data_IF_545433736992
#
_entry.id   IF_545433736992
#
_cell.length_a   1.000
_cell.length_b   1.000
_cell.length_c   1.000
_cell.angle_alpha   90.00
_cell.angle_beta   90.00
_cell.angle_gamma   90.00
#
_symmetry.space_group_name_H-M   'P 1'
#
loop_
_entity.id
_entity.type
_entity.pdbx_description
1 polymer ?
#
# COMPACT_ATOMS: atom_id res chain seq x y z
N UNK A 1 8.99 -19.50 -12.27
CA UNK A 1 7.55 -19.40 -11.07
C UNK A 1 7.43 -18.29 -10.80
N UNK A 2 6.23 -17.31 -11.25
CA UNK A 2 5.91 -15.94 -10.91
C UNK A 2 4.83 -15.96 -9.84
N UNK A 3 5.15 -15.22 -8.61
CA UNK A 3 4.15 -15.56 -7.84
C UNK A 3 3.41 -14.47 -7.87
N UNK A 4 2.06 -14.10 -7.34
CA UNK A 4 1.96 -13.05 -7.09
C UNK A 4 0.79 -12.74 -5.79
N UNK A 5 0.56 -12.24 -4.39
CA UNK A 5 -0.69 -11.86 -3.69
C UNK A 5 -1.77 -10.98 -4.36
N UNK A 6 -3.24 -11.01 -3.95
CA UNK A 6 -4.34 -10.76 -4.22
C UNK A 6 -4.82 -10.49 -3.09
N UNK A 7 -5.45 -9.29 -2.58
CA UNK A 7 -6.12 -9.27 -1.27
C UNK A 7 -7.23 -9.27 -1.27
N UNK A 8 -7.88 -10.82 -0.26
CA UNK A 8 -9.12 -10.52 -0.26
C UNK A 8 -10.51 -9.67 0.12
N UNK A 9 -10.25 -8.87 0.66
CA UNK A 9 -10.48 -6.99 0.64
C UNK A 9 -10.17 -6.06 0.09
N UNK A 10 -10.97 -6.56 -1.45
CA UNK A 10 -10.29 -5.38 -2.54
C UNK A 10 -10.40 -4.15 -2.26
N UNK A 11 -9.17 -3.76 -1.51
CA UNK A 11 -8.96 -2.00 -1.70
C UNK A 11 -9.26 -1.10 -3.08
N UNK A 12 -9.86 -0.51 -3.43
CA UNK A 12 -10.32 -0.26 -5.17
C UNK A 12 -8.57 0.82 -5.68
N UNK A 13 -8.00 0.34 -6.69
CA UNK A 13 -6.95 1.40 -7.51
C UNK A 13 -5.65 0.75 -6.21
N UNK A 14 -5.16 -0.08 -5.79
CA UNK A 14 -4.28 -1.07 -5.51
C UNK A 14 -3.77 -1.25 -6.31
N UNK A 15 -1.88 -1.76 -7.13
CA UNK A 15 -1.68 -2.71 -7.45
C UNK A 15 -1.79 -4.17 -7.06
N UNK A 16 -1.64 -5.44 -7.75
CA UNK A 16 -1.00 -6.78 -6.82
C UNK A 16 -0.40 -6.40 -6.19
N UNK A 17 -0.22 -7.11 -5.43
CA UNK A 17 1.27 -6.78 -4.09
C UNK A 17 1.44 -5.93 -3.74
N UNK A 18 0.74 -4.90 -3.50
CA UNK A 18 0.98 -3.64 -2.72
C UNK A 18 -0.27 -3.25 -1.64
N UNK A 19 0.75 -3.59 -0.32
CA UNK A 19 0.05 -3.27 0.93
C UNK A 19 0.38 -1.47 1.05
N UNK A 20 -0.78 -1.17 1.75
CA UNK A 20 -0.81 0.51 2.27
C UNK A 20 -1.25 -0.06 3.86
N UNK A 21 -0.41 1.05 4.84
CA UNK A 21 0.01 0.98 5.87
C UNK A 21 -0.33 2.10 6.48
N UNK A 22 -1.33 2.35 7.50
CA UNK A 22 -1.63 3.83 8.40
C UNK A 22 -0.53 4.23 9.28
N UNK A 23 0.52 4.91 9.56
CA UNK A 23 1.26 4.94 10.42
C UNK A 23 0.98 4.88 11.92
N UNK A 24 1.21 4.08 13.04
CA UNK A 24 0.78 4.55 14.58
C UNK A 24 -1.02 3.48 14.53
N UNK A 25 -1.08 2.85 13.32
CA UNK A 25 -2.68 2.08 13.61
C UNK A 25 -2.14 0.70 13.34
N UNK A 26 -2.84 -0.36 13.97
CA UNK A 26 -2.96 -2.26 13.60
C UNK A 26 -3.32 -2.00 11.96
N UNK A 27 -2.58 -3.13 11.49
CA UNK A 27 -2.81 -3.24 10.10
C UNK A 27 -2.91 -5.20 9.97
N UNK A 28 -4.18 -5.26 9.67
CA UNK A 28 -4.65 -7.05 9.50
C UNK A 28 -5.13 -6.68 8.11
N UNK A 29 -4.48 -7.61 7.25
CA UNK A 29 -4.79 -7.82 5.90
C UNK A 29 -4.92 -9.42 5.97
N UNK A 30 -5.56 -10.22 4.89
CA UNK A 30 -5.08 -11.52 4.45
C UNK A 30 -5.19 -11.19 3.06
N UNK A 31 -4.88 -12.43 2.38
CA UNK A 31 -4.23 -12.42 0.96
C UNK A 31 -4.37 -13.87 0.17
N UNK A 32 -4.61 -14.01 -0.59
CA UNK A 32 -4.23 -15.21 -1.66
C UNK A 32 -3.20 -14.94 -2.00
N UNK A 33 -2.32 -16.26 -2.03
CA UNK A 33 -0.88 -16.44 -3.07
C UNK A 33 -1.68 -17.39 -4.07
N UNK A 34 -1.07 -16.75 -5.28
CA UNK A 34 -1.55 -17.55 -6.50
C UNK A 34 -0.18 -17.27 -7.94
N UNK A 35 -0.56 -18.69 -8.56
CA UNK A 35 0.40 -18.72 -9.42
C UNK A 35 0.25 -17.95 -10.64
N UNK A 36 1.06 -17.15 -11.20
CA UNK A 36 0.43 -16.13 -12.07
C UNK A 36 0.37 -17.34 -13.89
N UNK A 37 1.00 -18.21 -13.58
CA UNK A 37 0.66 -18.90 -14.81
C UNK A 37 -0.15 -20.07 -14.87
N UNK A 38 -0.46 -20.78 -13.96
CA UNK A 38 -1.98 -21.78 -13.89
C UNK A 38 -2.91 -20.80 -13.27
N UNK A 39 -2.86 -19.49 -12.73
CA UNK A 39 -3.87 -19.44 -11.41
C UNK A 39 -4.20 -20.13 -10.71
N UNK A 40 -3.51 -20.68 -10.23
CA UNK A 40 -3.90 -21.95 -8.77
C UNK A 40 -3.17 -21.16 -7.66
N UNK A 41 -3.94 -21.23 -6.69
CA UNK A 41 -2.77 -20.93 -5.28
C UNK A 41 -2.06 -21.84 -4.88
N UNK A 42 -1.41 -21.22 -3.93
CA UNK A 42 0.17 -21.61 -3.65
C UNK A 42 -0.17 -21.90 -1.93
N UNK A 43 0.09 -23.46 -1.91
CA UNK A 43 -0.50 -23.76 -0.45
C UNK A 43 1.03 -23.96 0.45
N UNK A 44 1.52 -22.86 0.60
CA UNK A 44 2.38 -23.14 2.15
C UNK A 44 1.83 -23.25 3.40
N UNK A 45 1.32 -24.01 3.57
CA UNK A 45 -0.02 -24.56 4.94
C UNK A 45 1.40 -25.66 5.75
N UNK A 46 2.29 -25.36 6.83
CA UNK A 46 2.59 -26.08 7.70
C UNK A 46 4.67 -25.36 7.66
N UNK A 47 4.77 -24.00 6.38
CA UNK A 47 5.92 -23.86 6.27
C UNK A 47 6.02 -22.65 7.68
N UNK A 48 7.37 -22.13 7.81
CA UNK A 48 7.07 -20.80 8.56
C UNK A 48 7.47 -19.72 7.53
N UNK A 49 7.05 -19.20 7.53
CA UNK A 49 6.67 -17.18 7.10
C UNK A 49 7.54 -16.77 7.95
N UNK A 50 8.37 -15.94 6.96
CA UNK A 50 9.49 -14.78 7.08
C UNK A 50 8.80 -13.77 6.66
N UNK A 51 8.44 -12.35 6.86
CA UNK A 51 7.69 -11.03 6.19
C UNK A 51 8.93 -10.05 6.81
N UNK A 52 9.43 -9.68 5.72
CA UNK A 52 10.66 -8.23 5.75
C UNK A 52 10.30 -7.33 5.13
N UNK A 53 10.14 -5.88 5.43
CA UNK A 53 10.09 -4.68 5.05
C UNK A 53 11.59 -4.07 5.06
N UNK A 54 11.97 -3.60 3.86
CA UNK A 54 12.98 -2.80 3.03
C UNK A 54 13.13 -1.73 3.63
N UNK A 55 14.02 -0.57 3.89
CA UNK A 55 13.92 0.84 3.90
C UNK A 55 14.38 1.13 2.73
N UNK A 56 14.20 2.28 1.94
CA UNK A 56 14.22 2.78 0.89
C UNK A 56 15.61 3.71 0.72
N UNK A 57 15.74 4.15 1.95
CA UNK A 57 16.69 5.41 2.39
C UNK A 57 17.92 4.58 2.87
N UNK A 58 17.91 3.37 2.67
CA UNK A 58 18.81 2.39 3.21
C UNK A 58 19.59 0.89 2.11
N UNK A 59 20.28 0.71 1.77
CA UNK A 59 20.50 0.01 0.61
C UNK A 59 19.98 -1.62 1.22
N UNK A 60 19.03 -2.36 0.98
CA UNK A 60 19.10 -3.69 1.76
C UNK A 60 18.92 -4.23 3.40
N UNK A 61 18.65 -2.25 3.89
CA UNK A 61 18.19 -2.53 5.59
C UNK A 61 17.01 -2.63 5.54
N UNK A 62 17.42 -3.75 6.77
CA UNK A 62 15.51 -4.73 7.03
C UNK A 62 14.74 -3.54 7.96
N UNK A 63 14.19 -2.99 7.72
CA UNK A 63 13.19 -1.97 8.57
C UNK A 63 12.67 -2.41 9.52
N UNK A 64 11.81 -4.17 9.05
CA UNK A 64 11.05 -4.67 10.07
C UNK A 64 10.94 -6.08 9.10
N UNK A 65 11.16 -7.25 10.29
CA UNK A 65 10.98 -8.24 10.26
C UNK A 65 10.28 -9.06 10.95
N UNK A 66 9.34 -10.42 10.27
CA UNK A 66 8.68 -10.87 11.49
C UNK A 66 8.31 -12.68 10.98
N UNK A 67 8.83 -13.06 11.53
CA UNK A 67 8.75 -14.49 12.05
C UNK A 67 7.81 -15.11 12.49
N UNK A 68 6.90 -14.33 13.69
CA UNK A 68 5.99 -14.97 14.63
C UNK A 68 4.60 -15.34 13.47
N UNK A 69 3.96 -16.73 14.23
CA UNK A 69 3.04 -17.03 13.13
C UNK A 69 1.69 -16.34 13.75
N UNK A 70 1.60 -15.38 14.71
CA UNK A 70 0.83 -14.65 14.72
C UNK A 70 0.25 -13.56 14.41
N UNK A 71 1.68 -13.39 13.94
CA UNK A 71 2.17 -11.97 13.61
C UNK A 71 2.06 -12.01 11.42
N UNK A 72 2.16 -13.06 11.21
CA UNK A 72 2.62 -13.21 9.94
C UNK A 72 2.27 -15.26 9.67
N UNK A 73 1.19 -15.45 9.11
CA UNK A 73 0.75 -17.07 9.27
C UNK A 73 0.69 -17.29 6.96
N UNK A 74 0.82 -18.93 7.13
CA UNK A 74 0.07 -19.36 5.68
C UNK A 74 -1.24 -20.16 6.48
N UNK A 75 -2.34 -20.11 6.01
CA UNK A 75 -3.58 -20.73 5.71
C UNK A 75 -3.96 -21.74 4.19
N UNK A 76 -4.43 -22.50 4.50
CA UNK A 76 -5.47 -23.28 3.61
C UNK A 76 -6.35 -22.50 2.04
N UNK A 77 -5.48 -22.44 1.10
CA UNK A 77 -6.29 -22.07 -0.54
C UNK A 77 -5.35 -21.53 -0.75
N UNK A 78 -3.88 -21.22 -0.04
CA UNK A 78 -3.19 -20.33 -0.73
C UNK A 78 -3.08 -19.15 0.08
N UNK A 79 -4.02 -19.30 1.44
CA UNK A 79 -4.13 -17.77 2.12
C UNK A 79 -2.93 -17.04 3.02
N UNK A 80 -2.52 -16.17 3.43
CA UNK A 80 -1.45 -15.25 3.60
C UNK A 80 -2.25 -14.36 4.61
N UNK A 81 -2.17 -14.44 6.14
CA UNK A 81 -2.26 -13.94 6.67
C UNK A 81 -1.21 -12.50 7.47
N UNK A 82 -1.81 -11.23 7.58
CA UNK A 82 -0.51 -10.32 8.24
C UNK A 82 -0.76 -9.23 8.79
N UNK A 83 -0.67 -9.63 10.46
CA UNK A 83 -1.00 -8.86 11.87
C UNK A 83 0.03 -7.88 11.99
N UNK A 84 -0.36 -6.58 11.96
CA UNK A 84 0.90 -5.68 12.19
C UNK A 84 0.23 -4.50 13.51
N UNK A 85 1.15 -4.55 14.29
CA UNK A 85 0.43 -3.89 15.85
C UNK A 85 0.72 -2.42 15.53
N UNK A 86 0.26 -1.71 15.98
CA UNK A 86 0.01 -0.40 16.27
C UNK A 86 1.44 0.33 16.33
N UNK A 87 2.13 -0.31 17.20
CA UNK A 87 3.22 0.28 17.86
C UNK A 87 4.29 -0.05 16.48
N UNK A 88 4.28 -1.72 15.64
CA UNK A 88 5.06 -1.86 14.76
C UNK A 88 5.10 -1.12 13.57
N UNK A 89 3.69 -0.59 13.19
CA UNK A 89 3.43 0.27 12.41
C UNK A 89 3.63 1.80 12.29
N UNK A 90 4.25 2.46 13.32
CA UNK A 90 4.72 3.57 14.00
C UNK A 90 5.72 3.38 13.51
N UNK A 91 6.77 2.57 14.12
CA UNK A 91 8.31 2.56 13.87
C UNK A 91 8.94 2.31 12.01
N UNK A 92 7.21 2.30 11.56
CA UNK A 92 7.97 1.87 9.92
C UNK A 92 8.40 3.23 9.19
N UNK A 93 9.21 3.10 8.10
CA UNK A 93 9.55 5.01 7.74
C UNK A 93 8.37 4.68 6.65
N UNK A 94 8.07 6.16 6.86
CA UNK A 94 7.18 6.65 5.81
C UNK A 94 7.46 6.64 3.78
N UNK A 95 6.79 6.42 3.45
CA UNK A 95 6.72 6.56 2.05
C UNK A 95 6.60 5.16 1.53
N UNK A 96 6.92 4.80 0.08
CA UNK A 96 6.53 3.72 -0.50
C UNK A 96 8.21 2.61 0.19
N UNK A 97 7.84 1.29 0.19
CA UNK A 97 8.91 0.98 0.53
C UNK A 97 8.75 -0.95 0.02
N UNK A 98 9.91 -1.91 -0.09
CA UNK A 98 9.95 -3.40 -0.29
C UNK A 98 9.83 -4.27 0.39
N UNK A 99 9.15 -5.32 0.14
CA UNK A 99 8.34 -6.32 1.28
C UNK A 99 9.16 -7.39 0.38
N UNK A 100 9.59 -8.65 1.47
CA UNK A 100 9.49 -9.66 0.50
C UNK A 100 8.79 -10.88 1.82
N UNK A 101 8.32 -12.08 1.33
CA UNK A 101 7.60 -13.01 1.81
C UNK A 101 8.36 -14.42 2.02
N UNK A 102 8.65 -14.74 2.67
CA UNK A 102 9.52 -16.26 2.02
C UNK A 102 8.81 -16.81 3.42
N UNK A 103 9.72 -18.25 2.97
CA UNK A 103 8.87 -19.45 3.26
C UNK A 103 10.32 -20.28 4.40
N UNK A 104 9.50 -21.34 4.72
CA UNK A 104 10.84 -22.42 5.06
C UNK A 104 10.05 -23.63 5.89
N UNK A 105 10.32 -25.10 5.00
CA UNK A 105 10.05 -26.22 5.49
C UNK A 105 10.47 -26.53 6.79
N UNK A 106 11.58 -27.29 6.26
CA UNK A 106 12.58 -27.83 7.98
C UNK A 106 13.92 -27.39 7.74
N UNK A 107 14.35 -26.91 6.75
CA UNK A 107 16.03 -27.26 6.57
C UNK A 107 16.60 -25.57 7.20
N UNK A 108 15.56 -24.75 7.87
CA UNK A 108 15.97 -23.92 8.51
C UNK A 108 16.33 -22.37 7.00
N UNK A 109 16.27 -23.00 6.08
CA UNK A 109 16.64 -22.03 4.76
C UNK A 109 15.43 -21.61 4.19
N UNK A 110 15.59 -20.44 4.48
CA UNK A 110 14.05 -19.78 3.89
C UNK A 110 14.44 -19.08 2.04
N UNK A 111 13.20 -19.20 1.69
CA UNK A 111 13.33 -19.47 -0.07
C UNK A 111 11.86 -17.98 -0.33
N UNK A 112 12.19 -17.30 -1.25
CA UNK A 112 11.57 -15.97 -1.66
C UNK A 112 10.46 -16.81 -2.48
N UNK A 113 9.42 -16.49 -1.71
CA UNK A 113 8.18 -16.97 -2.54
C UNK A 113 7.40 -15.40 -3.13
N UNK A 114 7.97 -14.53 -2.17
CA UNK A 114 6.41 -13.45 -2.62
C UNK A 114 7.45 -11.92 -2.31
N UNK A 115 7.66 -11.12 -3.68
CA UNK A 115 7.99 -9.54 -3.41
C UNK A 115 6.80 -8.60 -3.79
N UNK A 116 7.08 -7.43 -3.07
CA UNK A 116 5.89 -6.32 -3.57
C UNK A 116 6.17 -5.07 -2.95
N UNK A 117 5.69 -4.32 -2.82
CA UNK A 117 5.54 -3.25 -2.44
C UNK A 117 4.72 -2.66 -1.20
N UNK A 118 5.36 -1.77 -0.17
CA UNK A 118 4.51 -1.19 0.52
C UNK A 118 4.55 -0.08 1.05
N UNK A 119 3.57 0.67 1.47
CA UNK A 119 3.39 2.49 1.58
C UNK A 119 3.09 2.49 2.80
N UNK A 120 4.09 3.07 4.47
CA UNK A 120 3.53 3.52 5.53
C UNK A 120 3.01 4.92 4.75
N UNK A 121 1.81 5.45 5.65
CA UNK A 121 1.48 6.69 5.29
C UNK A 121 1.11 7.03 6.77
N UNK A 122 1.61 8.85 7.32
CA UNK A 122 1.46 9.26 8.04
C UNK A 122 -0.22 10.55 8.06
N UNK A 123 -0.94 10.04 8.90
CA UNK A 123 -2.28 10.86 8.99
C UNK A 123 -1.61 12.30 9.55
N UNK A 124 -0.39 12.52 10.57
CA UNK A 124 -0.80 13.69 10.71
C UNK A 124 -0.53 15.21 10.15
N UNK A 125 0.44 14.58 8.89
CA UNK A 125 1.19 15.28 7.64
C UNK A 125 0.08 15.61 6.67
N UNK A 126 -1.36 15.20 6.87
CA UNK A 126 -2.59 15.48 6.17
C UNK A 126 -3.14 16.93 6.52
N UNK A 127 -2.98 17.46 7.37
CA UNK A 127 -3.45 18.53 7.77
C UNK A 127 -3.35 19.88 7.14
N UNK A 128 -2.06 20.12 6.87
CA UNK A 128 -1.35 21.33 6.69
C UNK A 128 -1.64 21.65 4.99
N UNK A 129 -1.97 20.99 3.70
CA UNK A 129 -2.65 21.10 2.44
C UNK A 129 -3.82 21.37 2.07
N UNK A 130 -4.79 20.96 2.92
CA UNK A 130 -6.17 21.41 2.77
C UNK A 130 -6.49 22.82 2.92
N UNK A 131 -5.66 23.66 4.11
CA UNK A 131 -6.14 24.59 4.22
C UNK A 131 -5.44 25.64 3.72
N UNK A 132 -4.24 25.70 2.86
CA UNK A 132 -3.43 26.68 1.97
C UNK A 132 -4.25 27.24 0.41
N UNK A 133 -4.71 25.54 0.17
CA UNK A 133 -5.62 25.40 -0.97
C UNK A 133 -6.90 26.40 -1.10
N UNK A 134 -7.77 26.87 0.06
CA UNK A 134 -8.85 27.56 0.08
C UNK A 134 -8.77 28.82 0.31
N UNK A 135 -7.09 29.56 0.24
CA UNK A 135 -6.65 30.57 0.90
C UNK A 135 -6.44 31.54 -0.56
N UNK A 136 -5.94 31.22 -2.04
CA UNK A 136 -6.08 31.77 -2.77
C UNK A 136 -7.25 31.46 -4.05
N UNK A 137 -8.64 32.36 -3.58
CA UNK A 137 -9.06 33.16 -4.89
C UNK A 137 -9.56 34.30 -4.68
N UNK A 138 -8.58 35.26 -5.44
CA UNK A 138 -8.67 36.71 -5.00
C UNK A 138 -10.10 36.62 -5.89
N UNK A 139 -11.23 37.63 -5.30
CA UNK A 139 -11.71 38.23 -6.35
C UNK A 139 -11.70 39.14 -7.16
N UNK A 140 -11.29 39.17 -8.25
CA UNK A 140 -11.74 39.62 -9.31
C UNK A 140 -12.79 40.24 -9.47
N UNK A 141 -13.64 41.14 -8.85
CA UNK A 141 -14.64 42.14 -9.17
C UNK A 141 -13.86 42.87 -10.45
N UNK A 142 -14.15 42.89 -11.73
CA UNK A 142 -14.25 43.70 -12.33
C UNK A 142 -15.94 43.84 -12.89
N UNK A 143 -16.12 45.31 -12.63
CA UNK A 143 -17.67 45.98 -13.03
C UNK A 143 -17.46 46.87 -14.12
N UNK A 144 -18.08 46.70 -14.94
CA UNK A 144 -18.45 47.71 -16.22
C UNK A 144 -19.41 47.20 -16.96
N UNK A 145 -20.56 47.84 -16.53
CA UNK A 145 -21.25 48.67 -17.47
C UNK A 145 -21.43 48.92 -19.04
N UNK A 146 -22.67 48.68 -18.81
CA UNK A 146 -23.71 49.60 -19.90
C UNK A 146 -22.74 49.65 -20.90
N UNK A 147 -23.30 49.02 -22.09
CA UNK A 147 -23.01 49.92 -24.05
C UNK A 147 -24.30 49.37 -24.86
N UNK A 148 -25.68 50.03 -24.56
CA UNK A 148 -26.29 49.51 -25.75
C UNK A 148 -26.48 50.85 -26.90
N UNK A 149 -26.19 49.77 -28.23
CA UNK A 149 -26.74 50.12 -29.50
C UNK A 149 -26.77 48.89 -30.54
N UNK A 150 -28.20 48.67 -30.55
CA UNK A 150 -28.83 48.28 -32.24
C UNK A 150 -28.21 49.18 -33.33
N UNK A 151 -28.60 49.17 -34.52
CA UNK A 151 -28.47 48.42 -35.65
C UNK A 151 -28.32 48.78 -36.88
N UNK A 152 -27.98 47.72 -37.58
CA UNK A 152 -27.40 48.51 -39.15
C UNK A 152 -28.17 47.38 -40.12
N UNK A 153 -28.97 46.88 -40.69
CA UNK A 153 -28.92 46.35 -41.95
C UNK A 153 -28.50 47.53 -43.13
N UNK A 154 -27.60 46.88 -43.78
CA UNK A 154 -28.16 47.74 -45.75
C UNK A 154 -27.28 46.14 -46.40
N UNK A 155 -28.37 46.13 -47.23
CA UNK A 155 -28.91 45.53 -48.52
C UNK A 155 -28.44 43.70 -48.85
#
# INVERSE_FOLDING_TARGET
MTIQSRALVESPGCPPSWLRIERGLQCEQTFRIIDNQSNTPVNWVGHRPRFRIYSQLIDNHIAFETTNSDECAFAPEGIWKLFLTAAQTKNLPCGGMRFTLEHCEKTNEYILGLQGGISCRDIEFRHDRAETANARSPKHRSRHENGNRKPLEYS
#
